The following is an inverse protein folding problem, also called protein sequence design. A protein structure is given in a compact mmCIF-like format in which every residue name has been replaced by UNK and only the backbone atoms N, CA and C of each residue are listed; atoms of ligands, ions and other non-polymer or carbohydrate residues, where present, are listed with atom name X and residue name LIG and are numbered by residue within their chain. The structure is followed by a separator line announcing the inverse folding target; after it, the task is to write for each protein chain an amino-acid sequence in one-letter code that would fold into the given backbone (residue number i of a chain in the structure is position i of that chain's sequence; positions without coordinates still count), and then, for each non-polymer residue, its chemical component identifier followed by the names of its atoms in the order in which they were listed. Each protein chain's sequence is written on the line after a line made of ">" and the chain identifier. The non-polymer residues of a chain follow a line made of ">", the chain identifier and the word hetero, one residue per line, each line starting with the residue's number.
data_IF_134744023044
#
_entry.id   IF_134744023044
#
_cell.length_a   1.000
_cell.length_b   1.000
_cell.length_c   1.000
_cell.angle_alpha   90.00
_cell.angle_beta   90.00
_cell.angle_gamma   90.00
#
_symmetry.space_group_name_H-M   'P 1'
#
loop_
_entity.id
_entity.type
_entity.pdbx_description
1 polymer ?
#
# COMPACT_ATOMS: atom_id res chain seq x y z
N UNK A 1 21.25 37.60 15.28
CA UNK A 1 21.28 36.80 14.28
C UNK A 1 21.98 35.37 14.79
N UNK A 2 20.87 34.46 14.98
CA UNK A 2 21.67 33.20 16.08
C UNK A 2 22.35 32.25 15.05
N UNK A 3 23.06 31.67 15.69
CA UNK A 3 23.76 30.19 14.89
C UNK A 3 22.87 29.19 13.89
N UNK A 4 21.39 29.63 14.02
CA UNK A 4 20.84 28.80 13.45
C UNK A 4 20.50 29.17 12.05
N UNK A 5 20.52 30.76 11.67
CA UNK A 5 20.47 31.82 10.55
C UNK A 5 21.62 31.20 9.73
N UNK A 6 22.41 31.00 9.93
CA UNK A 6 23.22 30.93 9.05
C UNK A 6 23.63 29.27 8.28
N UNK A 7 22.87 28.48 8.97
CA UNK A 7 23.35 27.00 8.61
C UNK A 7 21.82 26.88 7.11
N UNK A 8 21.28 27.69 7.45
CA UNK A 8 20.19 27.40 6.01
C UNK A 8 20.45 28.33 4.93
N UNK A 9 21.19 28.99 4.49
CA UNK A 9 21.52 29.73 3.53
C UNK A 9 22.63 29.05 2.78
N UNK A 10 23.29 27.97 3.25
CA UNK A 10 24.40 27.10 2.85
C UNK A 10 23.77 25.49 2.17
N UNK A 11 22.63 25.06 3.11
CA UNK A 11 22.57 23.97 2.37
C UNK A 11 21.17 23.97 1.53
N UNK A 12 21.16 22.50 0.54
CA UNK A 12 19.76 22.30 -0.32
C UNK A 12 18.52 22.18 0.50
N UNK A 13 17.59 23.32 0.10
CA UNK A 13 16.27 23.84 0.86
C UNK A 13 15.66 22.29 0.57
N UNK A 14 15.54 21.55 0.02
CA UNK A 14 14.60 20.29 -0.17
C UNK A 14 15.36 19.40 1.09
N UNK A 15 16.83 19.20 0.78
CA UNK A 15 17.57 18.19 1.67
C UNK A 15 17.18 18.53 3.33
N UNK A 16 17.04 19.78 3.67
CA UNK A 16 16.79 20.59 4.78
C UNK A 16 15.21 20.09 5.26
N UNK A 17 14.40 20.57 4.27
CA UNK A 17 12.86 19.85 4.69
C UNK A 17 12.23 18.78 4.74
N UNK A 18 13.77 17.62 3.74
CA UNK A 18 13.31 16.40 4.30
C UNK A 18 13.79 15.47 5.29
N UNK A 19 15.09 16.07 5.81
CA UNK A 19 15.65 15.55 6.88
C UNK A 19 14.77 16.01 7.99
N UNK A 20 14.17 17.21 7.93
CA UNK A 20 12.73 17.08 9.63
C UNK A 20 11.72 16.24 9.19
N UNK A 21 11.41 16.00 7.66
CA UNK A 21 10.02 15.16 7.91
C UNK A 21 10.89 13.95 8.46
N UNK A 22 12.19 13.23 8.10
CA UNK A 22 12.47 12.20 8.72
C UNK A 22 12.74 12.29 9.75
N UNK A 23 13.34 12.82 10.82
CA UNK A 23 13.30 13.11 11.88
C UNK A 23 12.23 13.47 12.96
N UNK A 24 10.77 13.48 12.07
CA UNK A 24 9.66 13.55 12.47
C UNK A 24 8.67 12.49 12.42
N UNK A 25 9.52 11.07 12.34
CA UNK A 25 8.97 9.64 11.44
C UNK A 25 7.94 9.65 10.44
N UNK A 26 8.43 10.64 9.69
CA UNK A 26 7.84 10.24 8.27
C UNK A 26 8.29 9.10 7.52
N UNK A 27 7.21 8.44 6.81
CA UNK A 27 7.65 7.31 6.15
C UNK A 27 8.58 7.18 4.60
N UNK A 28 9.59 6.39 4.89
CA UNK A 28 10.62 6.76 3.53
C UNK A 28 10.56 7.02 2.70
N UNK A 29 9.06 6.36 1.99
CA UNK A 29 8.07 6.13 0.81
C UNK A 29 7.46 7.81 0.65
N UNK A 30 7.16 8.32 2.22
CA UNK A 30 6.55 9.81 1.90
C UNK A 30 7.12 11.21 1.44
N UNK A 31 8.78 10.09 2.01
CA UNK A 31 9.78 11.35 1.88
C UNK A 31 10.52 11.34 0.29
N UNK A 32 10.58 9.81 -0.32
CA UNK A 32 10.38 9.91 -1.42
C UNK A 32 9.84 10.39 -2.67
N UNK A 33 8.82 10.67 -2.09
CA UNK A 33 7.30 11.02 -3.17
C UNK A 33 7.57 12.51 -3.23
N UNK A 34 7.93 13.33 -1.59
CA UNK A 34 8.31 14.69 -1.56
C UNK A 34 10.06 14.94 -2.40
N UNK A 35 10.40 14.36 -2.33
CA UNK A 35 11.60 14.17 -3.02
C UNK A 35 11.93 14.42 -4.56
N UNK A 36 10.96 13.79 -4.77
CA UNK A 36 10.94 13.25 -6.62
C UNK A 36 10.15 14.74 -6.75
N UNK A 37 8.61 15.10 -6.21
CA UNK A 37 7.94 15.97 -6.66
C UNK A 37 8.63 17.61 -6.67
N UNK A 38 9.57 17.47 -5.63
CA UNK A 38 10.24 19.10 -5.19
C UNK A 38 11.38 18.85 -6.54
N UNK A 39 12.13 17.73 -6.65
CA UNK A 39 13.40 18.11 -7.51
C UNK A 39 12.22 18.29 -8.78
N UNK A 40 11.38 17.51 -9.60
CA UNK A 40 10.74 17.84 -10.66
C UNK A 40 10.09 18.87 -10.97
N UNK A 41 9.84 19.96 -9.99
CA UNK A 41 9.24 21.31 -9.68
C UNK A 41 10.66 22.02 -9.74
N UNK A 42 12.07 21.91 -9.41
CA UNK A 42 13.21 22.36 -9.04
C UNK A 42 13.38 22.64 -10.65
N UNK A 43 13.96 21.28 -11.30
CA UNK A 43 14.39 20.97 -12.56
C UNK A 43 12.86 22.05 -13.64
N UNK A 44 11.84 22.04 -13.60
CA UNK A 44 11.00 22.97 -14.26
C UNK A 44 11.28 24.23 -13.93
N UNK A 45 11.64 25.22 -13.00
CA UNK A 45 12.47 26.28 -12.48
C UNK A 45 13.42 26.63 -13.16
N UNK A 46 14.60 25.58 -13.45
CA UNK A 46 15.92 25.94 -14.16
C UNK A 46 15.75 25.69 -15.51
N UNK A 47 14.63 25.58 -16.48
CA UNK A 47 14.75 25.52 -17.50
C UNK A 47 14.17 26.60 -18.06
N UNK A 48 15.28 27.44 -19.29
CA UNK A 48 14.85 28.25 -19.66
C UNK A 48 13.62 28.79 -20.44
N UNK A 49 12.99 27.65 -21.13
CA UNK A 49 11.66 27.18 -21.84
C UNK A 49 10.70 26.80 -21.08
N UNK A 50 10.80 26.74 -19.94
CA UNK A 50 9.60 26.63 -19.40
C UNK A 50 9.48 27.76 -18.26
N UNK A 51 8.02 27.87 -18.00
CA UNK A 51 7.18 29.01 -16.97
C UNK A 51 7.23 30.48 -17.84
N UNK A 52 6.51 31.40 -17.04
CA UNK A 52 6.47 32.93 -17.35
C UNK A 52 7.57 33.55 -17.35
N UNK A 53 8.44 33.06 -16.47
CA UNK A 53 9.76 34.21 -16.31
C UNK A 53 11.17 33.62 -16.65
N UNK A 54 11.02 32.71 -18.06
CA UNK A 54 12.07 32.03 -18.00
C UNK A 54 12.73 31.11 -17.08
N UNK A 55 14.17 31.01 -17.07
CA UNK A 55 15.57 30.41 -15.84
C UNK A 55 15.27 30.73 -14.67
N UNK A 56 14.86 30.36 -13.15
CA UNK A 56 14.45 30.49 -12.17
C UNK A 56 15.69 30.05 -11.43
N UNK A 57 16.85 30.88 -10.73
CA UNK A 57 18.06 30.20 -9.89
C UNK A 57 17.20 29.24 -8.80
N UNK A 58 16.65 29.63 -8.19
CA UNK A 58 16.21 29.26 -6.65
C UNK A 58 14.89 29.24 -6.74
N UNK A 59 14.80 27.82 -5.95
CA UNK A 59 12.97 27.32 -5.15
C UNK A 59 12.85 29.11 -3.90
N UNK A 60 13.66 29.76 -4.32
CA UNK A 60 13.16 31.06 -3.14
C UNK A 60 12.61 32.05 -4.18
N UNK A 61 13.16 32.28 -5.27
CA UNK A 61 12.85 33.26 -5.70
C UNK A 61 11.42 32.82 -6.70
N UNK A 62 10.73 32.14 -6.38
CA UNK A 62 9.55 31.33 -7.77
C UNK A 62 8.41 32.05 -6.99
N UNK A 63 7.46 32.82 -8.36
CA UNK A 63 6.50 33.15 -8.20
C UNK A 63 4.86 32.24 -7.89
N UNK A 64 3.89 33.03 -7.52
CA UNK A 64 2.76 32.52 -7.93
C UNK A 64 2.28 32.12 -9.18
N UNK A 65 3.35 32.77 -10.24
CA UNK A 65 2.77 32.42 -11.73
C UNK A 65 3.81 31.42 -12.43
N UNK A 66 4.78 31.32 -11.65
CA UNK A 66 5.73 30.02 -11.95
C UNK A 66 4.89 28.59 -11.35
N UNK A 67 4.68 29.00 -10.11
CA UNK A 67 3.54 27.56 -9.26
C UNK A 67 2.72 27.37 -10.28
N UNK A 68 1.91 28.15 -10.97
CA UNK A 68 0.88 28.11 -11.64
C UNK A 68 0.79 27.62 -13.06
N UNK A 69 2.29 28.08 -14.05
CA UNK A 69 2.57 27.45 -15.31
C UNK A 69 2.95 26.08 -15.11
N UNK A 70 3.73 25.31 -13.79
CA UNK A 70 3.84 24.13 -13.64
C UNK A 70 3.03 23.70 -13.01
N UNK A 71 1.61 23.49 -12.77
CA UNK A 71 0.40 23.10 -11.88
C UNK A 71 -0.26 22.97 -13.50
N UNK A 72 -0.29 23.91 -14.38
CA UNK A 72 -0.53 24.09 -15.89
C UNK A 72 0.21 22.55 -16.74
N UNK A 73 1.20 22.61 -16.64
CA UNK A 73 2.07 21.74 -17.45
C UNK A 73 1.81 20.47 -17.09
N UNK A 74 1.77 19.90 -15.62
CA UNK A 74 0.86 18.57 -15.17
C UNK A 74 -0.33 18.35 -15.59
N UNK A 75 -1.29 18.93 -15.68
CA UNK A 75 -2.23 18.56 -15.83
C UNK A 75 -2.69 18.49 -17.37
N UNK A 76 -1.61 18.59 -17.99
CA UNK A 76 -1.72 17.83 -19.53
C UNK A 76 -1.38 16.58 -19.42
N UNK A 77 -0.91 16.11 -19.04
CA UNK A 77 -0.33 14.85 -18.24
C UNK A 77 -0.69 13.75 -17.70
N UNK A 78 -1.09 14.16 -16.12
CA UNK A 78 -1.76 13.82 -15.06
C UNK A 78 -3.20 13.98 -14.97
N UNK A 79 -3.75 13.15 -13.69
CA UNK A 79 -4.63 13.14 -13.02
C UNK A 79 -4.97 14.30 -12.26
N UNK A 80 -6.40 14.80 -11.93
CA UNK A 80 -6.83 15.77 -10.97
C UNK A 80 -6.09 15.94 -9.68
N UNK A 81 -6.50 14.23 -9.22
CA UNK A 81 -5.88 13.94 -8.11
C UNK A 81 -4.41 13.90 -7.44
N UNK A 82 -3.97 13.46 -8.88
CA UNK A 82 -2.01 13.76 -9.06
C UNK A 82 -1.90 15.20 -8.80
N UNK A 83 -2.48 16.24 -9.83
CA UNK A 83 -2.57 17.25 -9.51
C UNK A 83 -2.30 17.93 -8.04
N UNK A 84 -3.76 17.86 -7.93
CA UNK A 84 -3.85 18.11 -6.34
C UNK A 84 -2.86 17.82 -5.73
N UNK A 85 -2.38 16.45 -5.13
CA UNK A 85 -1.47 16.24 -4.62
C UNK A 85 0.16 16.78 -4.69
N UNK A 86 0.56 16.73 -6.10
CA UNK A 86 1.73 17.69 -6.12
C UNK A 86 1.55 18.73 -5.06
N UNK A 87 0.65 19.57 -6.27
CA UNK A 87 0.06 20.88 -5.48
C UNK A 87 0.13 21.24 -4.13
N UNK A 88 -0.01 20.00 -3.01
CA UNK A 88 -0.27 19.71 -1.77
C UNK A 88 1.42 19.80 -1.42
N UNK A 89 2.35 18.88 -2.12
CA UNK A 89 3.50 18.76 -1.32
C UNK A 89 4.25 20.09 -1.69
N UNK A 90 4.14 20.43 -2.84
CA UNK A 90 4.78 22.13 -2.74
C UNK A 90 4.37 23.09 -1.79
N UNK A 91 3.08 23.19 -2.04
CA UNK A 91 2.22 24.09 -0.49
C UNK A 91 2.63 23.84 0.53
N UNK A 92 2.86 22.56 1.03
CA UNK A 92 3.38 22.18 2.60
C UNK A 92 4.77 22.17 2.32
N UNK A 93 5.94 22.37 1.33
CA UNK A 93 7.17 22.65 1.59
C UNK A 93 7.83 24.25 1.47
N UNK A 94 6.76 24.82 0.72
CA UNK A 94 6.61 26.11 0.91
C UNK A 94 6.38 26.65 2.55
N UNK A 95 5.17 26.63 2.87
CA UNK A 95 5.06 26.61 4.09
C UNK A 95 5.89 26.17 5.38
N UNK A 96 6.50 25.06 5.19
CA UNK A 96 7.59 24.89 5.96
C UNK A 96 8.82 25.90 6.07
N UNK A 97 9.25 26.05 4.61
CA UNK A 97 10.28 27.02 4.28
C UNK A 97 9.80 28.70 5.11
N UNK A 98 8.94 29.00 4.86
CA UNK A 98 8.56 30.47 5.48
C UNK A 98 8.29 30.01 6.99
N UNK A 99 7.84 28.55 7.88
CA UNK A 99 8.20 28.56 9.56
C UNK A 99 9.57 29.04 9.88
N UNK A 100 10.08 28.25 9.30
CA UNK A 100 11.50 28.01 9.20
C UNK A 100 12.29 29.16 9.27
N UNK A 101 11.45 30.82 8.62
CA UNK A 101 12.01 31.91 8.32
C UNK A 101 13.47 32.04 6.90
N UNK A 102 13.17 30.78 6.19
CA UNK A 102 14.12 30.32 5.39
C UNK A 102 14.06 31.13 3.78
N UNK A 103 12.17 31.11 3.58
CA UNK A 103 12.23 31.49 2.71
C UNK A 103 10.96 33.04 2.59
N UNK A 104 11.15 33.57 2.60
CA UNK A 104 10.14 35.07 2.65
C UNK A 104 8.40 35.11 2.21
N UNK A 105 7.85 34.10 1.63
CA UNK A 105 6.70 34.13 0.90
C UNK A 105 6.49 32.12 0.78
N UNK A 106 5.07 32.34 0.60
CA UNK A 106 4.82 30.94 0.18
C UNK A 106 3.70 31.33 -1.16
N UNK A 107 4.83 31.30 -2.52
CA UNK A 107 3.55 31.61 -3.43
C UNK A 107 2.66 30.35 -4.16
N UNK A 108 2.55 29.31 -3.06
CA UNK A 108 1.35 28.32 -3.45
C UNK A 108 -0.10 28.55 -2.47
N UNK A 109 -0.20 29.70 -2.09
CA UNK A 109 -1.72 29.96 -0.80
C UNK A 109 -2.13 30.20 -1.88
N UNK A 110 -1.68 31.68 -2.96
CA UNK A 110 -3.03 31.78 -3.45
C UNK A 110 -3.87 30.60 -4.79
N UNK A 111 -2.50 29.87 -5.12
CA UNK A 111 -2.76 28.07 -6.14
C UNK A 111 -3.53 27.68 -5.57
N UNK A 112 -3.35 27.35 -3.76
CA UNK A 112 -4.46 26.60 -3.44
C UNK A 112 -5.46 26.78 -3.23
N UNK A 113 -5.72 28.11 -3.10
CA UNK A 113 -7.02 29.12 -3.33
C UNK A 113 -8.16 28.94 -4.86
N UNK A 114 -7.05 29.12 -5.98
CA UNK A 114 -7.76 28.96 -7.31
C UNK A 114 -8.18 27.50 -8.04
N UNK A 115 -7.19 26.69 -8.01
CA UNK A 115 -7.43 25.31 -8.52
C UNK A 115 -8.44 24.59 -7.75
N UNK A 116 -8.97 24.12 -8.61
CA UNK A 116 -10.10 23.22 -8.59
C UNK A 116 -9.75 21.50 -8.56
N UNK A 117 -8.73 21.22 -8.21
CA UNK A 117 -8.38 20.10 -8.63
C UNK A 117 -8.63 19.53 -6.99
N UNK A 118 -8.92 18.59 -7.07
CA UNK A 118 -9.11 17.79 -5.02
C UNK A 118 -8.56 16.69 -5.10
N UNK A 119 -7.81 16.16 -4.26
CA UNK A 119 -7.35 14.88 -3.79
C UNK A 119 -8.65 13.54 -3.89
N UNK A 120 -9.06 13.01 -4.55
CA UNK A 120 -10.31 11.75 -4.39
C UNK A 120 -9.35 10.84 -3.57
N UNK A 121 -10.34 10.69 -2.71
CA UNK A 121 -10.38 9.59 -1.05
C UNK A 121 -10.71 8.06 -1.89
N UNK A 122 -11.58 9.04 -2.46
CA UNK A 122 -12.71 7.23 -3.05
C UNK A 122 -12.85 7.06 -4.33
N UNK A 123 -12.23 7.00 -5.08
CA UNK A 123 -11.91 7.16 -6.58
C UNK A 123 -12.94 6.14 -7.32
N UNK A 124 -14.08 5.90 -8.61
CA UNK A 124 -15.29 5.35 -8.36
C UNK A 124 -13.82 4.31 -9.49
N UNK A 125 -14.09 2.72 -8.92
CA UNK A 125 -13.20 1.68 -9.25
C UNK A 125 -14.61 1.11 -10.57
N UNK A 126 -13.78 -0.04 -11.60
CA UNK A 126 -14.42 -1.04 -11.83
C UNK A 126 -15.08 -1.64 -10.63
N UNK A 127 -16.76 -1.85 -11.45
CA UNK A 127 -17.68 -3.18 -10.90
C UNK A 127 -17.32 -4.46 -11.55
N UNK A 128 -16.59 -5.27 -10.78
CA UNK A 128 -16.29 -6.27 -10.98
C UNK A 128 -17.46 -7.52 -10.00
N UNK A 129 -17.91 -8.22 -10.69
CA UNK A 129 -18.96 -9.53 -10.41
C UNK A 129 -17.56 -10.62 -9.44
N UNK A 130 -18.58 -11.10 -8.52
CA UNK A 130 -18.05 -12.66 -8.08
C UNK A 130 -17.13 -13.44 -9.37
N UNK A 131 -18.45 -13.92 -10.22
CA UNK A 131 -18.02 -14.77 -11.24
C UNK A 131 -17.23 -14.23 -12.17
N UNK A 132 -16.96 -12.69 -12.51
CA UNK A 132 -15.83 -12.37 -12.91
C UNK A 132 -14.46 -12.42 -12.51
N UNK A 133 -14.50 -12.44 -11.58
CA UNK A 133 -13.48 -12.58 -10.35
C UNK A 133 -13.05 -14.09 -10.45
N UNK A 134 -13.75 -14.69 -10.46
CA UNK A 134 -14.00 -16.14 -10.56
C UNK A 134 -13.01 -16.39 -11.57
N UNK A 135 -13.63 -16.67 -12.60
CA UNK A 135 -12.74 -16.31 -14.67
C UNK A 135 -11.32 -16.07 -14.27
N UNK A 136 -11.15 -14.33 -14.05
CA UNK A 136 -9.94 -14.31 -13.57
C UNK A 136 -9.20 -15.01 -13.20
N UNK A 137 -9.55 -15.36 -11.83
CA UNK A 137 -8.77 -16.23 -10.76
C UNK A 137 -8.19 -17.53 -11.63
N UNK A 138 -9.38 -18.13 -12.26
CA UNK A 138 -9.29 -19.39 -13.18
C UNK A 138 -8.21 -19.50 -14.23
N UNK A 139 -8.18 -18.70 -14.88
CA UNK A 139 -6.92 -17.50 -16.00
C UNK A 139 -5.90 -17.86 -15.44
N UNK A 140 -5.38 -17.48 -13.71
CA UNK A 140 -3.90 -18.08 -13.48
C UNK A 140 -3.50 -18.99 -13.05
N UNK A 141 -2.57 -19.89 -13.94
CA UNK A 141 -2.39 -20.76 -13.96
C UNK A 141 -0.95 -21.16 -13.25
N UNK A 142 0.01 -20.26 -12.65
CA UNK A 142 0.93 -20.73 -11.60
C UNK A 142 0.01 -20.54 -10.45
N UNK A 143 0.59 -21.91 -9.58
CA UNK A 143 -0.08 -21.93 -8.51
C UNK A 143 0.52 -21.18 -7.03
N UNK A 144 1.71 -20.89 -7.18
CA UNK A 144 2.33 -19.55 -6.52
C UNK A 144 1.97 -17.87 -6.73
N UNK A 145 1.70 -17.93 -7.98
CA UNK A 145 0.79 -16.41 -8.33
C UNK A 145 -0.79 -16.91 -7.94
N UNK A 146 -1.06 -17.65 -7.93
CA UNK A 146 -2.99 -17.93 -8.02
C UNK A 146 -2.72 -17.99 -6.52
N UNK A 147 -1.95 -18.04 -5.73
CA UNK A 147 -2.18 -17.88 -4.36
C UNK A 147 -1.98 -17.08 -3.40
N UNK A 148 -1.20 -15.89 -4.26
CA UNK A 148 -0.53 -14.36 -4.00
C UNK A 148 -2.16 -14.30 -4.09
N UNK A 149 -2.74 -14.20 -5.29
CA UNK A 149 -3.89 -13.22 -5.61
C UNK A 149 -5.23 -13.67 -4.73
N UNK A 150 -5.64 -15.03 -4.50
CA UNK A 150 -6.47 -15.24 -4.07
C UNK A 150 -6.19 -14.95 -2.36
N UNK A 151 -4.86 -15.10 -1.27
CA UNK A 151 -4.64 -14.69 -0.09
C UNK A 151 -5.29 -13.26 -0.19
N UNK A 152 -4.78 -11.96 -1.38
CA UNK A 152 -5.27 -10.91 -1.04
C UNK A 152 -6.80 -10.50 -1.21
N UNK A 153 -7.66 -11.46 -2.53
CA UNK A 153 -9.07 -11.43 -2.37
C UNK A 153 -9.94 -12.31 -0.84
N UNK A 154 -9.41 -13.16 -0.67
CA UNK A 154 -9.84 -13.95 1.00
C UNK A 154 -9.83 -12.81 1.87
N UNK A 155 -8.45 -12.18 2.23
CA UNK A 155 -8.34 -11.44 3.90
C UNK A 155 -8.30 -10.03 3.18
N UNK A 156 -8.42 -9.39 2.41
CA UNK A 156 -8.40 -8.05 1.99
C UNK A 156 -6.83 -6.89 2.87
N UNK A 157 -6.23 -7.84 3.22
CA UNK A 157 -4.98 -7.27 3.11
C UNK A 157 -4.09 -6.34 2.18
N UNK A 158 -3.53 -5.63 2.56
CA UNK A 158 -2.43 -4.71 2.07
C UNK A 158 -1.50 -5.74 1.14
N UNK A 159 -0.85 -5.83 0.54
CA UNK A 159 0.55 -5.98 -0.75
C UNK A 159 1.64 -5.86 0.36
N UNK A 160 1.96 -5.00 1.14
CA UNK A 160 2.90 -4.64 1.98
C UNK A 160 2.44 -6.16 3.50
N UNK A 161 1.40 -6.19 3.91
CA UNK A 161 1.27 -7.28 4.96
C UNK A 161 1.48 -8.53 4.22
N UNK A 162 0.76 -9.00 3.23
CA UNK A 162 1.13 -10.12 2.25
C UNK A 162 2.50 -10.52 1.99
N UNK A 163 3.62 -9.47 1.82
CA UNK A 163 5.04 -10.06 1.54
C UNK A 163 5.29 -10.14 2.57
N UNK A 164 4.93 -9.31 4.06
CA UNK A 164 5.26 -9.45 5.21
C UNK A 164 5.50 -10.81 5.93
N UNK A 165 4.37 -11.83 5.25
CA UNK A 165 3.42 -12.89 6.02
C UNK A 165 5.08 -13.83 6.64
N UNK A 166 5.46 -14.49 7.71
CA UNK A 166 6.19 -15.75 7.81
C UNK A 166 5.82 -16.97 7.97
N UNK A 167 6.06 -17.91 7.56
CA UNK A 167 5.20 -19.29 8.05
C UNK A 167 4.33 -19.32 9.84
N UNK A 168 5.08 -18.87 10.57
CA UNK A 168 4.76 -18.67 11.82
C UNK A 168 3.30 -17.80 11.93
N UNK A 169 2.97 -17.11 10.48
CA UNK A 169 2.25 -16.58 10.90
C UNK A 169 0.49 -16.57 10.06
N UNK A 170 0.89 -18.17 9.21
CA UNK A 170 -0.60 -18.93 8.94
C UNK A 170 -0.70 -20.11 9.95
N UNK A 171 -1.48 -20.19 10.52
CA UNK A 171 -1.87 -21.72 10.80
C UNK A 171 -3.01 -22.55 9.71
N UNK A 172 -3.05 -23.55 9.33
CA UNK A 172 -3.52 -24.47 8.50
C UNK A 172 -3.55 -25.74 9.25
N UNK A 173 -4.66 -26.22 9.63
CA UNK A 173 -4.90 -27.07 10.67
C UNK A 173 -4.01 -28.39 10.09
N UNK A 174 -4.59 -28.73 8.56
CA UNK A 174 -3.94 -29.92 8.11
C UNK A 174 -2.02 -30.37 8.07
N UNK A 175 -1.61 -28.75 8.31
CA UNK A 175 -0.14 -28.88 8.90
C UNK A 175 -0.25 -29.12 10.14
N UNK A 176 -0.56 -29.35 11.16
CA UNK A 176 -0.94 -29.29 12.64
C UNK A 176 0.69 -30.21 13.10
N UNK A 177 0.59 -31.12 12.42
CA UNK A 177 1.51 -32.79 12.69
C UNK A 177 2.30 -32.78 11.92
N UNK A 178 3.21 -31.39 11.01
CA UNK A 178 3.92 -31.20 10.20
C UNK A 178 4.98 -30.41 11.17
N UNK A 179 6.71 -31.12 11.47
CA UNK A 179 7.28 -30.29 11.90
C UNK A 179 7.54 -29.32 11.08
N UNK A 180 7.73 -29.13 10.51
CA UNK A 180 8.16 -28.31 9.25
C UNK A 180 7.03 -26.33 9.82
N UNK A 181 5.89 -26.84 9.78
CA UNK A 181 5.15 -25.64 9.57
C UNK A 181 3.92 -25.76 10.77
N UNK A 182 4.47 -26.49 11.80
CA UNK A 182 3.58 -26.37 13.56
C UNK A 182 4.10 -25.40 14.35
N UNK A 183 5.25 -24.68 14.13
CA UNK A 183 5.46 -23.76 14.23
C UNK A 183 4.49 -22.47 14.35
N UNK A 184 3.50 -22.08 15.04
CA UNK A 184 2.59 -20.50 14.92
C UNK A 184 2.65 -19.96 15.97
N UNK A 185 2.33 -18.58 15.72
CA UNK A 185 2.54 -17.62 16.64
C UNK A 185 1.49 -18.10 17.47
N UNK A 186 1.44 -17.65 18.84
CA UNK A 186 0.58 -17.93 20.49
C UNK A 186 -1.10 -17.24 20.02
N UNK A 187 -1.01 -16.28 19.46
CA UNK A 187 -2.21 -15.68 18.78
C UNK A 187 -2.88 -16.87 18.02
N UNK A 188 -2.38 -17.66 17.45
CA UNK A 188 -3.31 -18.69 16.39
C UNK A 188 -3.43 -19.89 17.24
N UNK A 189 -2.65 -20.29 18.48
CA UNK A 189 -2.66 -21.76 19.31
C UNK A 189 -4.14 -22.18 18.76
N UNK A 190 -4.96 -21.70 19.16
CA UNK A 190 -6.42 -22.01 19.35
C UNK A 190 -7.23 -21.50 18.27
N UNK A 191 -7.22 -20.95 16.85
CA UNK A 191 -7.56 -20.87 15.78
C UNK A 191 -7.29 -21.34 14.60
N UNK A 192 -7.44 -22.29 14.31
CA UNK A 192 -6.91 -23.24 12.72
C UNK A 192 -7.59 -22.53 11.81
N UNK A 193 -6.98 -22.74 10.46
CA UNK A 193 -7.29 -21.94 9.47
C UNK A 193 -7.39 -20.52 9.53
N UNK A 194 -6.46 -20.09 10.09
CA UNK A 194 -5.98 -18.48 10.56
C UNK A 194 -4.77 -18.19 9.95
N UNK A 195 -4.71 -16.44 9.38
CA UNK A 195 -3.60 -15.82 9.12
C UNK A 195 -3.16 -14.75 10.23
N UNK A 196 -2.65 -14.11 10.87
CA UNK A 196 -1.82 -13.19 12.07
C UNK A 196 -1.21 -12.41 10.80
N UNK A 197 -1.84 -10.98 11.18
CA UNK A 197 -0.93 -10.24 10.37
C UNK A 197 -0.70 -9.03 11.48
N UNK A 198 0.34 -8.74 11.87
CA UNK A 198 0.93 -7.92 12.63
C UNK A 198 1.10 -6.47 12.54
N UNK A 199 0.60 -5.84 13.00
CA UNK A 199 1.03 -4.09 13.33
C UNK A 199 2.33 -3.24 13.05
N UNK A 200 2.47 -2.21 12.46
CA UNK A 200 3.45 -1.60 13.17
C UNK A 200 4.99 -2.45 12.19
N UNK A 201 4.95 -3.32 11.76
CA UNK A 201 6.08 -3.72 11.21
C UNK A 201 6.62 -2.30 9.90
N UNK A 202 7.77 -1.49 10.13
CA UNK A 202 7.89 -0.69 9.38
C UNK A 202 8.83 -1.18 8.13
N UNK A 203 9.12 -0.26 6.67
CA UNK A 203 10.58 -0.79 5.79
C UNK A 203 11.73 -0.85 6.48
N UNK A 204 12.40 -1.69 6.09
CA UNK A 204 14.13 -1.67 6.74
C UNK A 204 14.11 -2.11 8.24
N UNK A 205 12.98 -2.47 9.23
CA UNK A 205 12.75 -3.34 10.39
C UNK A 205 13.84 -4.74 10.25
N UNK A 206 14.32 -5.38 11.18
CA UNK A 206 14.68 -6.69 10.88
C UNK A 206 13.72 -7.41 12.15
N UNK A 207 12.83 -7.91 11.54
CA UNK A 207 12.54 -9.38 12.59
C UNK A 207 12.41 -10.78 11.67
N UNK A 208 12.57 -11.36 12.92
CA UNK A 208 13.01 -12.84 12.54
C UNK A 208 14.34 -12.96 11.91
N UNK A 209 14.96 -12.09 12.22
CA UNK A 209 16.66 -11.53 11.45
C UNK A 209 16.39 -11.61 10.06
N UNK A 210 15.42 -11.10 9.24
CA UNK A 210 15.56 -10.74 7.80
C UNK A 210 14.61 -9.52 8.01
N UNK A 211 15.82 -8.02 7.03
CA UNK A 211 15.39 -7.00 6.87
C UNK A 211 14.03 -6.73 6.10
N UNK A 212 12.92 -6.29 6.33
CA UNK A 212 11.57 -6.16 5.79
C UNK A 212 11.87 -4.89 4.21
N UNK A 213 11.46 -5.38 3.27
CA UNK A 213 11.17 -4.68 2.58
C UNK A 213 10.08 -3.71 2.05
N UNK A 214 8.64 -4.23 3.62
CA UNK A 214 7.67 -3.61 3.40
C UNK A 214 6.92 -3.72 4.29
N UNK A 215 6.36 -2.18 4.33
CA UNK A 215 5.85 -1.58 5.71
C UNK A 215 4.28 -2.43 5.67
N UNK A 216 3.80 -2.84 7.02
CA UNK A 216 2.23 -3.25 7.48
C UNK A 216 1.71 -1.78 8.21
N UNK A 217 0.93 -1.60 7.13
CA UNK A 217 0.20 -0.07 7.30
C UNK A 217 -1.41 -0.66 8.24
N UNK A 218 -1.37 -1.72 9.41
CA UNK A 218 -1.85 -1.88 9.86
C UNK A 218 -1.97 -1.52 11.07
N UNK A 219 -3.43 -1.01 11.57
CA UNK A 219 -3.11 0.12 12.98
C UNK A 219 -3.30 -0.96 14.46
N UNK A 220 -3.75 -2.22 13.58
CA UNK A 220 -3.69 -3.26 14.55
C UNK A 220 -3.45 -4.56 14.14
N UNK A 221 -2.68 -5.18 15.08
CA UNK A 221 -2.72 -7.01 14.57
C UNK A 221 -3.68 -7.32 14.52
N UNK A 222 -3.87 -8.40 14.30
CA UNK A 222 -5.39 -9.55 13.94
C UNK A 222 -5.07 -10.55 13.00
N UNK A 223 -5.93 -11.33 13.77
CA UNK A 223 -6.37 -12.28 13.23
C UNK A 223 -7.36 -12.96 12.37
N UNK A 224 -7.25 -12.96 11.23
CA UNK A 224 -7.94 -13.56 9.71
C UNK A 224 -8.24 -14.74 9.92
N UNK A 225 -9.36 -15.28 9.82
CA UNK A 225 -9.99 -16.45 9.31
C UNK A 225 -9.77 -16.90 7.81
N UNK A 226 -9.49 -18.13 7.52
CA UNK A 226 -9.27 -18.50 5.93
C UNK A 226 -10.45 -19.59 5.69
N UNK A 227 -10.94 -19.27 4.50
CA UNK A 227 -11.79 -20.51 3.91
C UNK A 227 -11.36 -22.08 3.44
N UNK A 228 -12.07 -23.16 3.18
CA UNK A 228 -11.25 -24.00 2.61
C UNK A 228 -10.39 -23.64 1.25
N UNK A 229 -10.90 -22.68 0.62
CA UNK A 229 -10.60 -22.51 -0.60
C UNK A 229 -9.30 -21.93 -0.55
N UNK A 230 -9.26 -21.08 0.32
CA UNK A 230 -7.84 -20.76 0.97
C UNK A 230 -7.01 -21.30 1.22
N UNK A 231 -7.10 -22.08 2.53
CA UNK A 231 -6.35 -23.32 2.99
C UNK A 231 -5.95 -24.17 1.87
N UNK A 232 -6.70 -24.63 1.49
CA UNK A 232 -6.20 -25.96 0.13
C UNK A 232 -4.92 -24.80 -0.48
N UNK A 233 -5.47 -23.85 -1.07
CA UNK A 233 -4.76 -23.35 -2.22
C UNK A 233 -3.24 -23.12 -1.42
N UNK A 234 -3.03 -22.41 0.24
CA UNK A 234 -1.65 -22.30 0.62
C UNK A 234 -1.28 -23.56 0.95
N UNK A 235 -1.49 -24.71 1.49
CA UNK A 235 -1.43 -25.99 1.36
C UNK A 235 -0.28 -26.74 -0.14
N UNK A 236 -0.99 -25.87 -1.15
CA UNK A 236 -0.28 -26.14 -2.64
C UNK A 236 0.79 -25.24 -3.11
N UNK A 237 0.49 -24.33 -2.55
CA UNK A 237 1.76 -23.11 -2.36
C UNK A 237 3.05 -23.77 -1.54
N UNK A 238 2.65 -23.92 -0.47
CA UNK A 238 3.76 -24.44 0.64
C UNK A 238 4.36 -25.94 -0.02
N UNK A 239 3.56 -26.86 -0.40
CA UNK A 239 4.22 -27.61 -1.11
C UNK A 239 5.31 -27.67 -2.08
N UNK A 240 5.37 -26.39 -3.27
CA UNK A 240 5.68 -26.31 -4.23
C UNK A 240 6.82 -25.18 -3.26
N UNK A 241 6.62 -24.24 -2.36
CA UNK A 241 7.69 -23.64 -1.71
C UNK A 241 9.38 -23.58 -1.73
N UNK A 242 9.90 -22.82 -2.92
CA UNK A 242 11.47 -23.07 -2.70
C UNK A 242 12.11 -23.07 -1.20
N UNK A 243 13.26 -23.11 -1.05
CA UNK A 243 13.92 -22.83 0.24
C UNK A 243 13.97 -21.59 0.32
N UNK A 244 14.36 -21.17 1.45
CA UNK A 244 14.43 -19.35 1.40
C UNK A 244 15.93 -19.36 1.79
N UNK A 245 16.71 -17.77 0.90
CA UNK A 245 17.89 -17.43 1.07
C UNK A 245 17.78 -17.30 2.17
N UNK A 246 19.19 -17.61 2.96
CA UNK A 246 19.44 -17.26 4.31
C UNK A 246 18.23 -17.91 5.00
N UNK A 247 18.06 -17.21 6.33
CA UNK A 247 16.66 -17.03 7.80
C UNK A 247 15.60 -17.33 7.00
N UNK A 248 15.33 -16.61 5.74
CA UNK A 248 13.84 -15.79 5.76
C UNK A 248 12.94 -17.15 5.79
N UNK A 249 11.99 -17.25 6.39
CA UNK A 249 10.44 -17.60 6.77
C UNK A 249 9.19 -17.16 6.02
N UNK A 250 9.26 -16.23 5.14
CA UNK A 250 8.48 -15.87 4.29
C UNK A 250 7.64 -17.05 3.80
N UNK A 251 6.25 -16.95 3.68
CA UNK A 251 5.33 -17.16 2.85
C UNK A 251 5.35 -17.91 1.89
N UNK A 252 5.18 -16.50 1.07
CA UNK A 252 5.24 -16.21 -0.36
C UNK A 252 7.26 -15.93 -1.09
N UNK A 253 7.76 -16.78 -1.49
CA UNK A 253 8.96 -16.36 -2.05
C UNK A 253 8.99 -16.03 -3.68
N UNK A 254 9.95 -15.54 -3.72
CA UNK A 254 9.90 -15.51 -5.57
C UNK A 254 11.04 -16.92 -6.06
N UNK A 255 9.78 -17.33 -7.20
CA UNK A 255 10.22 -18.51 -8.08
C UNK A 255 10.98 -18.17 -9.35
N UNK A 256 10.86 -16.95 -9.72
CA UNK A 256 12.11 -16.39 -10.97
C UNK A 256 13.55 -15.96 -10.87
N UNK A 257 13.67 -14.42 -10.78
CA UNK A 257 15.02 -14.01 -10.69
C UNK A 257 15.98 -14.23 -9.70
N UNK A 258 15.25 -14.05 -8.51
CA UNK A 258 15.40 -14.26 -7.35
C UNK A 258 15.21 -14.86 -6.60
N UNK A 259 15.09 -16.50 -7.17
CA UNK A 259 14.95 -17.32 -6.34
C UNK A 259 15.11 -17.64 -4.76
N UNK A 260 13.92 -17.95 -4.13
CA UNK A 260 14.11 -18.13 -2.54
C UNK A 260 14.32 -17.18 -1.89
N UNK A 261 14.38 -15.78 -2.53
CA UNK A 261 14.17 -14.59 -1.72
C UNK A 261 12.78 -14.22 -1.63
N UNK A 262 12.40 -13.09 -0.37
CA UNK A 262 10.92 -12.49 0.01
C UNK A 262 10.26 -11.83 -1.37
N UNK A 263 9.07 -12.48 -1.58
CA UNK A 263 8.53 -11.21 -2.62
C UNK A 263 8.41 -9.80 -1.90
N UNK A 264 8.81 -8.79 -2.80
CA UNK A 264 8.68 -7.22 -2.66
C UNK A 264 6.97 -7.18 -3.25
N UNK A 265 7.09 -5.44 -2.51
CA UNK A 265 5.55 -5.00 -3.44
C UNK A 265 5.71 -4.79 -4.83
N UNK A 266 6.66 -4.44 -5.17
CA UNK A 266 6.81 -4.15 -6.56
C UNK A 266 6.59 -5.19 -7.38
N UNK A 267 6.99 -7.07 -6.90
CA UNK A 267 6.95 -7.82 -7.37
C UNK A 267 5.92 -8.35 -7.54
N UNK A 268 4.88 -8.24 -6.65
CA UNK A 268 3.09 -8.74 -6.06
C UNK A 268 2.85 -7.57 -7.19
N UNK A 269 2.78 -6.70 -7.47
CA UNK A 269 2.21 -5.68 -8.22
C UNK A 269 2.69 -6.23 -9.63
N UNK A 270 3.60 -6.11 -10.41
CA UNK A 270 4.03 -6.84 -11.43
C UNK A 270 3.05 -8.56 -11.74
N UNK A 271 3.20 -9.26 -10.84
CA UNK A 271 2.42 -10.06 -11.06
C UNK A 271 0.91 -9.90 -11.11
N UNK A 272 0.05 -9.45 -10.54
CA UNK A 272 -1.07 -8.78 -10.53
C UNK A 272 -1.06 -8.00 -12.39
N UNK A 273 -0.83 -7.29 -12.69
CA UNK A 273 -0.78 -6.44 -14.19
C UNK A 273 -0.37 -7.16 -14.82
N UNK A 274 0.32 -8.65 -14.60
CA UNK A 274 0.60 -9.36 -15.94
C UNK A 274 -0.25 -10.06 -16.17
N UNK A 275 -1.27 -10.84 -14.86
CA UNK A 275 -2.43 -11.17 -15.53
C UNK A 275 -3.63 -10.29 -15.50
N UNK A 276 -4.09 -9.57 -15.02
CA UNK A 276 -4.46 -8.41 -15.15
C UNK A 276 -4.68 -7.94 -16.71
N UNK A 277 -3.46 -7.87 -17.26
CA UNK A 277 -3.35 -7.08 -18.82
C UNK A 277 -3.52 -8.67 -19.88
N UNK A 278 -3.57 -10.27 -19.02
CA UNK A 278 -3.66 -11.10 -20.43
C UNK A 278 -5.14 -11.24 -20.43
N UNK A 279 -5.74 -10.50 -19.12
CA UNK A 279 -7.19 -10.45 -19.00
C UNK A 279 -8.67 -9.46 -18.96
N UNK A 280 -7.43 -8.64 -20.02
CA UNK A 280 -8.00 -7.49 -20.30
C UNK A 280 -8.30 -6.32 -19.46
N UNK A 281 -7.63 -6.10 -17.95
CA UNK A 281 -8.10 -5.61 -17.01
C UNK A 281 -7.18 -4.48 -16.35
N UNK A 282 -6.23 -4.33 -17.77
CA UNK A 282 -4.77 -3.45 -17.21
C UNK A 282 -4.35 -3.05 -18.51
N UNK A 283 -4.46 -1.71 -18.70
CA UNK A 283 -3.53 -1.07 -19.69
C UNK A 283 -2.53 0.03 -19.39
N UNK A 284 -1.85 0.40 -19.90
CA UNK A 284 -0.68 1.32 -19.47
C UNK A 284 -1.42 2.75 -19.71
N UNK A 285 -0.81 3.36 -18.75
CA UNK A 285 -1.21 4.70 -18.59
C UNK A 285 -2.88 4.57 -18.32
N UNK A 286 -3.35 3.70 -17.94
CA UNK A 286 -5.31 3.27 -17.31
C UNK A 286 -4.69 3.98 -15.93
N UNK A 287 -6.02 4.33 -15.50
CA UNK A 287 -6.20 5.11 -13.86
C UNK A 287 -6.97 3.58 -13.18
N UNK A 288 -7.30 4.29 -12.36
CA UNK A 288 -7.65 3.60 -11.26
C UNK A 288 -9.14 2.98 -11.14
N UNK A 289 -9.81 3.86 -12.38
CA UNK A 289 -11.16 3.38 -12.80
C UNK A 289 -11.30 2.24 -13.65
N UNK A 290 -9.91 1.66 -14.07
CA UNK A 290 -9.83 0.69 -15.35
C UNK A 290 -8.80 -0.23 -14.97
N UNK A 291 -7.95 -0.10 -14.29
CA UNK A 291 -6.60 -1.10 -13.92
C UNK A 291 -7.12 -1.78 -12.84
N UNK A 292 -7.03 -3.31 -12.45
CA UNK A 292 -7.29 -4.00 -11.72
C UNK A 292 -5.41 -4.22 -10.79
N UNK A 293 -5.47 -3.73 -10.06
CA UNK A 293 -4.33 -3.75 -9.20
C UNK A 293 -4.27 -4.62 -8.21
N UNK A 294 -3.51 -4.93 -7.13
CA UNK A 294 -3.08 -5.19 -5.69
C UNK A 294 -4.36 -4.67 -4.70
N UNK A 295 -4.34 -3.49 -4.88
CA UNK A 295 -4.96 -2.81 -4.29
C UNK A 295 -7.00 -2.71 -4.38
N UNK A 296 -6.97 -3.47 -6.10
CA UNK A 296 -8.36 -3.43 -6.18
C UNK A 296 -8.53 -4.66 -5.67
N UNK A 297 -8.04 -5.81 -5.62
CA UNK A 297 -8.74 -6.88 -4.37
C UNK A 297 -8.95 -6.56 -2.99
N UNK A 298 -8.28 -5.99 -2.78
CA UNK A 298 -8.65 -5.07 -1.04
C UNK A 298 -10.09 -4.66 -1.14
N UNK A 299 -10.14 -3.19 -2.07
CA UNK A 299 -11.57 -2.92 -2.69
C UNK A 299 -12.51 -4.23 -2.95
N UNK A 300 -12.16 -4.87 -3.64
CA UNK A 300 -13.27 -6.32 -3.96
C UNK A 300 -13.69 -6.54 -2.50
N UNK A 301 -12.92 -7.45 -2.00
CA UNK A 301 -13.05 -7.75 -0.13
C UNK A 301 -13.92 -6.43 0.38
N UNK A 302 -13.42 -5.88 0.32
CA UNK A 302 -14.59 -4.58 1.02
C UNK A 302 -15.98 -4.69 0.86
N UNK A 303 -16.25 -4.48 -0.31
CA UNK A 303 -17.25 -4.57 -1.09
C UNK A 303 -18.55 -5.34 -0.99
N UNK A 304 -17.95 -6.64 -1.32
CA UNK A 304 -18.47 -8.17 -1.40
C UNK A 304 -18.71 -8.28 0.22
N UNK A 305 -17.64 -8.56 0.78
CA UNK A 305 -17.57 -8.75 2.27
C UNK A 305 -19.08 -7.65 3.19
N UNK A 306 -19.05 -6.64 3.06
CA UNK A 306 -19.85 -5.91 3.26
C UNK A 306 -21.05 -5.45 3.44
N UNK A 307 -21.39 -5.99 1.48
CA UNK A 307 -23.12 -6.32 1.17
C UNK A 307 -23.61 -7.11 1.36
N UNK A 308 -22.63 -8.65 1.98
CA UNK A 308 -22.90 -9.48 2.56
C UNK A 308 -22.91 -9.34 4.02
N UNK A 309 -22.84 -9.17 4.80
CA UNK A 309 -22.53 -8.97 6.08
C UNK A 309 -23.70 -7.88 6.49
N UNK A 310 -23.71 -6.90 5.95
CA UNK A 310 -24.28 -5.95 6.02
C UNK A 310 -23.22 -5.38 7.67
N UNK A 311 -22.40 -5.92 7.82
CA UNK A 311 -21.65 -5.41 8.78
C UNK A 311 -20.26 -4.54 8.66
N UNK A 312 -20.09 -3.27 9.02
CA UNK A 312 -19.06 -2.44 8.37
C UNK A 312 -18.21 -3.00 9.30
N UNK A 313 -18.28 -2.92 10.83
CA UNK A 313 -17.11 -3.43 11.85
C UNK A 313 -16.30 -3.84 11.84
N UNK A 314 -17.09 -5.45 11.31
CA UNK A 314 -16.38 -6.77 11.02
C UNK A 314 -15.35 -6.81 9.58
N UNK A 315 -15.71 -6.04 8.42
CA UNK A 315 -15.08 -5.57 7.48
C UNK A 315 -14.07 -5.22 7.87
N UNK A 316 -14.27 -3.41 8.73
CA UNK A 316 -12.72 -2.75 9.30
C UNK A 316 -12.09 -3.18 9.84
N UNK A 317 -12.33 -4.60 10.95
CA UNK A 317 -11.74 -5.38 11.65
C UNK A 317 -10.60 -6.26 10.69
N UNK A 318 -11.10 -6.93 9.88
CA UNK A 318 -10.60 -7.54 9.36
C UNK A 318 -9.40 -6.69 8.33
N UNK A 319 -9.56 -5.67 8.12
CA UNK A 319 -8.95 -5.07 7.18
C UNK A 319 -7.91 -4.38 7.77
N UNK A 320 -7.86 -4.57 9.15
CA UNK A 320 -7.14 -3.65 9.97
C UNK A 320 -7.24 -1.88 10.08
N UNK A 321 -8.07 -1.92 9.50
CA UNK A 321 -8.32 -0.27 9.55
C UNK A 321 -9.45 0.26 10.96
N UNK A 322 -9.01 -0.03 11.92
CA UNK A 322 -10.08 0.21 13.03
C UNK A 322 -10.24 1.57 13.65
N UNK A 323 -11.67 2.07 13.94
CA UNK A 323 -11.49 2.98 14.64
C UNK A 323 -12.14 2.53 15.96
N UNK A 324 -11.64 3.61 17.39
CA UNK A 324 -11.59 3.05 18.28
C UNK A 324 -12.47 2.86 18.94
N UNK A 325 -13.31 3.42 18.89
CA UNK A 325 -14.79 3.63 19.20
C UNK A 325 -15.83 2.34 18.99
N UNK A 326 -15.18 1.57 17.87
CA UNK A 326 -16.14 0.02 17.70
C UNK A 326 -15.47 -1.23 18.32
N UNK A 327 -14.23 -1.03 19.37
CA UNK A 327 -14.24 -2.02 20.03
C UNK A 327 -14.90 -2.08 21.05
N UNK A 328 -15.04 -1.33 21.94
CA UNK A 328 -15.43 -0.99 23.36
C UNK A 328 -16.81 -1.65 23.24
N UNK A 329 -17.44 -1.75 21.85
CA UNK A 329 -18.84 -2.16 22.20
C UNK A 329 -19.03 -3.83 22.38
N UNK A 330 -17.60 -4.63 21.83
CA UNK A 330 -17.34 -6.11 21.35
C UNK A 330 -16.54 -6.63 22.10
N UNK A 331 -16.95 -6.85 23.55
CA UNK A 331 -15.33 -7.15 24.35
C UNK A 331 -14.79 -8.23 24.94
N UNK A 332 -15.92 -9.75 24.53
CA UNK A 332 -15.36 -10.86 24.79
C UNK A 332 -15.30 -11.54 24.28
N UNK A 333 -15.88 -12.29 23.19
CA UNK A 333 -15.87 -13.05 21.69
C UNK A 333 -15.87 -12.52 20.83
N UNK A 334 -14.81 -11.75 20.08
CA UNK A 334 -14.79 -10.89 18.95
C UNK A 334 -14.26 -11.76 18.14
N UNK A 335 -13.41 -12.70 18.66
CA UNK A 335 -12.60 -13.60 17.24
C UNK A 335 -13.75 -14.78 16.90
N UNK A 336 -14.48 -15.16 17.88
CA UNK A 336 -15.39 -16.32 17.40
C UNK A 336 -16.46 -15.60 16.01
N UNK A 337 -17.12 -14.59 16.82
CA UNK A 337 -17.91 -14.09 16.09
C UNK A 337 -17.41 -13.30 14.90
N UNK A 338 -16.27 -13.02 14.21
CA UNK A 338 -15.57 -12.64 13.40
C UNK A 338 -15.13 -13.66 12.31
N UNK A 339 -15.00 -15.17 13.28
CA UNK A 339 -14.96 -16.34 12.27
C UNK A 339 -16.27 -16.87 11.75
N UNK A 340 -16.92 -16.92 11.81
CA UNK A 340 -18.42 -17.35 11.98
C UNK A 340 -19.24 -16.05 10.99
N UNK A 341 -19.06 -14.45 11.18
CA UNK A 341 -19.70 -14.40 10.07
C UNK A 341 -18.22 -13.85 8.66
N UNK A 342 -17.59 -14.29 9.04
CA UNK A 342 -16.44 -14.20 7.85
C UNK A 342 -16.71 -15.55 6.69
N UNK A 343 -16.81 -16.88 7.65
CA UNK A 343 -17.32 -18.07 7.20
C UNK A 343 -18.87 -18.35 6.68
N UNK A 344 -19.44 -17.47 6.99
CA UNK A 344 -20.69 -17.62 6.44
C UNK A 344 -21.28 -16.93 5.26
N UNK A 345 -20.05 -15.73 5.49
CA UNK A 345 -20.51 -14.76 4.18
C UNK A 345 -19.21 -14.71 2.97
N UNK A 346 -18.41 -15.11 3.53
CA UNK A 346 -17.09 -14.81 2.21
C UNK A 346 -17.56 -16.09 0.86
N UNK A 347 -17.37 -15.19 -0.16
CA UNK A 347 -17.41 -15.72 -1.24
C UNK A 347 -16.57 -17.25 -1.88
N UNK A 348 -16.86 -17.51 -3.03
CA UNK A 348 -16.47 -18.59 -3.57
C UNK A 348 -15.87 -18.18 -4.67
N UNK A 349 -14.69 -18.54 -5.07
CA UNK A 349 -13.48 -18.06 -6.10
C UNK A 349 -13.07 -19.12 -7.18
N UNK A 350 -12.83 -20.78 -6.19
CA UNK A 350 -12.20 -21.34 -6.90
C UNK A 350 -13.57 -22.71 -7.04
N UNK A 351 -13.87 -23.11 -7.96
CA UNK A 351 -14.66 -24.45 -8.28
C UNK A 351 -13.88 -25.40 -7.60
N UNK A 352 -14.77 -26.31 -6.81
CA UNK A 352 -13.72 -27.65 -6.15
C UNK A 352 -14.12 -28.45 -7.17
N UNK A 353 -12.57 -29.31 -7.77
CA UNK A 353 -12.75 -29.66 -8.77
C UNK A 353 -12.84 -31.31 -7.88
#
# INVERSE_FOLDING_TARGET
>A
MSASESRIGESDPIEYFLADMDSHGRSERTVEAYHRVLRRFEEYLADPNCGPNGSIGSLNEASYRDCMSWIHEIRGSSSDSTVATYASYLNRFYSYMGEVGAFDSNPMTLVMEEMNETISTDPTRRDISIPEMRSFLQSVKPIDERGIILTLLKTGMRVGELCNLDIRDVYLQELEDNETYNTVRAELHSRPNSIFVEAGIGRGDVVNGEKRTAANKRKRSTVIPIDDELSHTLLRVLAIRPDPVGDGEGVFLNTTNSWGHRLTPDMVRHIVEKHAREFGWYREGGGVTENVTPHYFRHFFTTHLRDRTGDRGIVKYLRGDVADDIIDTYTHNWGDRVREVYEENIYRLVEND
#
